data_IF_259926829627
#
_entry.id   IF_259926829627
#
_cell.length_a   1.000
_cell.length_b   1.000
_cell.length_c   1.000
_cell.angle_alpha   90.00
_cell.angle_beta   90.00
_cell.angle_gamma   90.00
#
_symmetry.space_group_name_H-M   'P 1'
#
loop_
_entity.id
_entity.type
_entity.pdbx_description
1 polymer ?
#
# COMPACT_ATOMS: atom_id res chain seq x y z
N UNK A 1 9.18 -18.38 -13.74
CA UNK A 1 9.78 -17.48 -12.78
C UNK A 1 10.12 -16.02 -13.21
N UNK A 2 9.57 -15.23 -12.46
CA UNK A 2 9.59 -13.59 -13.21
C UNK A 2 9.89 -13.07 -11.31
N UNK A 3 10.46 -14.30 -10.77
CA UNK A 3 11.12 -13.04 -9.09
C UNK A 3 11.42 -11.71 -9.07
N UNK A 4 12.34 -11.01 -9.61
CA UNK A 4 13.28 -9.55 -9.60
C UNK A 4 11.64 -8.83 -9.75
N UNK A 5 11.23 -9.25 -10.93
CA UNK A 5 9.80 -8.34 -11.64
C UNK A 5 9.44 -7.83 -10.48
N UNK A 6 8.40 -8.82 -9.84
CA UNK A 6 7.99 -8.78 -8.50
C UNK A 6 8.03 -8.37 -7.36
N UNK A 7 9.25 -8.68 -7.04
CA UNK A 7 10.74 -7.32 -6.35
C UNK A 7 10.34 -5.82 -6.19
N UNK A 8 10.65 -5.42 -7.72
CA UNK A 8 10.82 -4.04 -7.92
C UNK A 8 9.46 -3.71 -7.71
N UNK A 9 8.02 -4.44 -8.00
CA UNK A 9 6.80 -3.54 -8.03
C UNK A 9 6.80 -3.65 -5.88
N UNK A 10 6.84 -4.24 -5.75
CA UNK A 10 6.62 -4.59 -3.90
C UNK A 10 7.78 -2.87 -3.37
N UNK A 11 9.31 -2.93 -4.06
CA UNK A 11 10.05 -1.83 -3.90
C UNK A 11 9.06 -0.74 -4.23
N UNK A 12 8.49 -0.53 -5.45
CA UNK A 12 7.11 0.88 -5.59
C UNK A 12 6.10 0.87 -5.35
N UNK A 13 5.87 -0.05 -4.67
CA UNK A 13 4.29 -0.47 -3.78
C UNK A 13 4.82 0.30 -2.00
N UNK A 14 5.83 -0.28 -1.94
CA UNK A 14 6.97 0.59 -0.48
C UNK A 14 6.67 1.88 -0.45
N UNK A 15 7.51 2.19 -1.47
CA UNK A 15 7.60 3.79 -1.73
C UNK A 15 6.52 4.74 -1.98
N UNK A 16 5.63 4.38 -2.83
CA UNK A 16 4.10 5.15 -2.46
C UNK A 16 3.06 5.23 -1.07
N UNK A 17 3.65 3.83 -0.49
CA UNK A 17 2.79 3.87 0.79
C UNK A 17 4.01 5.15 1.96
N UNK A 18 5.38 4.68 2.19
CA UNK A 18 5.78 5.49 2.76
C UNK A 18 6.34 7.24 2.40
N UNK A 19 7.00 7.26 1.71
CA UNK A 19 7.47 8.36 0.70
C UNK A 19 6.46 9.38 0.49
N UNK A 20 5.24 9.06 -0.38
CA UNK A 20 4.13 9.51 -0.99
C UNK A 20 3.14 9.63 -0.63
N UNK A 21 2.87 8.45 0.54
CA UNK A 21 1.78 9.00 1.60
C UNK A 21 0.25 8.57 0.59
N UNK A 22 0.09 7.86 -0.43
CA UNK A 22 -0.86 7.58 -1.29
C UNK A 22 -1.95 6.90 -0.77
N UNK A 23 -2.08 6.74 0.35
CA UNK A 23 -2.99 5.96 1.53
C UNK A 23 -3.80 7.62 2.41
N UNK A 24 -3.05 8.59 2.26
CA UNK A 24 -4.02 9.96 2.77
C UNK A 24 -4.71 10.50 1.47
N UNK A 25 -4.92 9.82 -0.15
CA UNK A 25 -6.07 10.53 -0.96
C UNK A 25 -7.43 9.20 -1.20
N UNK A 26 -8.34 9.32 0.15
CA UNK A 26 -9.54 8.22 -0.13
C UNK A 26 -9.63 7.74 -1.61
N UNK A 27 -9.44 8.46 -2.76
CA UNK A 27 -10.06 8.22 -4.17
C UNK A 27 -9.15 7.23 -4.79
N UNK A 28 -7.56 7.20 -4.49
CA UNK A 28 -7.34 6.05 -4.43
C UNK A 28 -6.93 4.80 -3.87
N UNK A 29 -7.20 3.77 -5.01
CA UNK A 29 -7.46 2.40 -4.89
C UNK A 29 -6.45 1.65 -4.98
N UNK A 30 -6.53 0.07 -4.56
CA UNK A 30 -5.43 -0.59 -4.55
C UNK A 30 -5.07 -0.75 -6.02
N UNK A 31 -6.22 -0.97 -6.90
CA UNK A 31 -6.13 -1.27 -7.96
C UNK A 31 -5.80 0.00 -8.97
N UNK A 32 -5.60 1.03 -8.49
CA UNK A 32 -5.08 2.07 -9.09
C UNK A 32 -3.84 2.29 -8.81
N UNK A 33 -3.13 2.19 -7.56
CA UNK A 33 -1.87 2.15 -7.27
C UNK A 33 -1.39 0.69 -8.50
N UNK A 34 -1.97 -0.21 -8.49
CA UNK A 34 -1.26 -1.34 -9.50
C UNK A 34 -1.12 -1.08 -10.91
N UNK A 35 -2.50 -0.09 -11.22
CA UNK A 35 -2.31 0.27 -12.69
C UNK A 35 -1.01 1.37 -12.48
N UNK A 36 -0.45 1.93 -11.72
CA UNK A 36 0.51 2.86 -11.73
C UNK A 36 1.73 2.12 -11.69
N UNK A 37 2.15 1.04 -10.93
CA UNK A 37 3.13 -0.48 -11.05
C UNK A 37 3.27 -0.91 -12.31
N UNK A 38 2.06 -0.95 -12.95
CA UNK A 38 2.10 -1.49 -14.35
C UNK A 38 2.10 -2.83 -13.98
N UNK A 39 1.48 -3.06 -12.62
CA UNK A 39 1.10 -4.70 -12.33
C UNK A 39 -0.05 -5.28 -12.61
N UNK A 40 -0.85 -5.90 -12.56
CA UNK A 40 -2.07 -7.23 -12.19
C UNK A 40 -2.61 -6.96 -10.82
N UNK A 41 -3.56 -6.44 -10.85
CA UNK A 41 -3.99 -6.22 -8.95
C UNK A 41 -3.92 -7.63 -8.30
N UNK A 42 -4.48 -8.95 -9.11
CA UNK A 42 -4.59 -10.30 -8.44
C UNK A 42 -3.47 -11.00 -8.52
N UNK A 43 -2.22 -10.41 -9.16
CA UNK A 43 -0.61 -10.77 -9.04
C UNK A 43 -0.15 -10.20 -7.99
N UNK A 44 -0.18 -8.71 -7.96
CA UNK A 44 0.01 -8.38 -6.64
C UNK A 44 -0.93 -8.55 -5.57
N UNK A 45 -1.62 -8.86 -5.30
CA UNK A 45 -2.31 -9.00 -4.24
C UNK A 45 -2.21 -10.81 -3.67
N UNK A 46 -1.62 -11.50 -4.78
CA UNK A 46 -1.66 -12.96 -4.75
C UNK A 46 -0.03 -12.63 -3.59
N UNK A 47 1.15 -11.79 -4.83
CA UNK A 47 2.12 -12.07 -4.02
C UNK A 47 2.57 -11.19 -2.52
N UNK A 48 1.68 -10.28 -2.05
CA UNK A 48 1.71 -9.92 -0.55
C UNK A 48 0.62 -10.56 -0.02
N UNK A 49 0.02 -11.27 -0.19
CA UNK A 49 -0.42 -12.53 0.67
C UNK A 49 0.32 -13.44 0.75
N UNK A 50 1.24 -14.11 -0.05
CA UNK A 50 2.00 -14.92 -0.20
C UNK A 50 3.50 -14.11 0.78
N UNK A 51 4.11 -13.48 0.72
CA UNK A 51 4.97 -12.94 1.82
C UNK A 51 4.76 -12.23 2.83
N UNK A 52 3.22 -11.49 2.97
CA UNK A 52 3.15 -10.62 4.33
C UNK A 52 1.91 -11.80 4.90
N UNK A 53 0.96 -12.28 4.29
CA UNK A 53 -0.27 -12.95 4.98
C UNK A 53 -1.58 -11.85 4.65
N UNK A 54 -1.50 -10.83 4.07
CA UNK A 54 -2.80 -9.83 3.59
C UNK A 54 -2.47 -9.57 2.41
N UNK A 55 -4.02 -8.73 1.65
CA UNK A 55 -3.97 -8.05 0.38
C UNK A 55 -3.14 -6.66 0.33
N UNK A 56 -3.02 -6.43 -0.58
CA UNK A 56 -2.72 -4.82 -1.00
C UNK A 56 -4.10 -3.86 -0.41
N UNK A 57 -5.32 -4.11 -0.54
CA UNK A 57 -6.22 -3.52 -0.04
C UNK A 57 -6.64 -3.57 1.47
N UNK A 58 -5.73 -4.81 2.20
CA UNK A 58 -6.16 -4.51 3.42
C UNK A 58 -4.94 -3.52 3.92
N UNK A 59 -4.02 -4.02 3.63
CA UNK A 59 -2.53 -3.00 3.67
C UNK A 59 -3.14 -1.29 3.76
N UNK A 60 -3.38 -1.03 2.45
CA UNK A 60 -3.90 0.38 2.34
C UNK A 60 -5.33 0.90 3.08
N UNK A 61 -6.04 -0.28 3.59
CA UNK A 61 -6.87 0.31 4.89
C UNK A 61 -6.42 0.11 5.84
N UNK A 62 -4.84 -0.57 6.01
CA UNK A 62 -4.64 -0.41 7.93
C UNK A 62 -3.58 0.69 7.80
N UNK A 63 -3.61 1.68 6.87
CA UNK A 63 -2.35 2.74 6.65
C UNK A 63 -3.46 3.59 7.39
N UNK A 64 -4.40 3.47 6.29
CA UNK A 64 -5.43 4.65 6.93
C UNK A 64 -6.18 4.97 8.01
N UNK A 65 -6.36 3.86 8.50
CA UNK A 65 -6.59 3.62 9.96
C UNK A 65 -5.68 3.83 10.88
N UNK A 66 -4.73 3.92 10.76
CA UNK A 66 -3.23 4.05 11.26
C UNK A 66 -2.98 5.69 11.18
N UNK A 67 -3.97 6.71 9.77
CA UNK A 67 -3.37 7.82 10.02
C UNK A 67 -4.19 8.79 11.34
N UNK A 68 -5.38 8.77 11.79
CA UNK A 68 -5.73 9.18 12.98
C UNK A 68 -5.04 9.50 14.15
N UNK A 69 -4.10 7.54 14.37
CA UNK A 69 -3.64 7.60 15.33
C UNK A 69 -2.69 8.46 15.41
N UNK A 70 -1.80 8.02 14.11
CA UNK A 70 -0.28 8.95 14.11
C UNK A 70 -0.57 10.52 14.39
N UNK A 71 -1.46 11.33 14.29
CA UNK A 71 -1.90 12.33 14.50
C UNK A 71 -1.98 12.61 15.94
N UNK A 72 -2.59 11.82 16.43
CA UNK A 72 -3.29 12.08 18.08
C UNK A 72 -1.91 12.00 18.58
N UNK A 73 -0.98 10.64 18.13
CA UNK A 73 0.47 10.63 19.02
C UNK A 73 1.37 11.67 18.89
N UNK A 74 1.48 11.66 17.77
CA UNK A 74 2.38 12.67 17.22
C UNK A 74 2.58 14.39 17.60
N UNK A 75 1.20 14.65 17.46
CA UNK A 75 0.46 16.30 17.89
C UNK A 75 -0.46 16.54 18.66
N UNK A 76 -0.82 15.54 18.99
CA UNK A 76 -1.82 15.73 20.07
C UNK A 76 -3.34 16.09 19.00
N UNK A 77 -3.35 15.78 17.75
CA UNK A 77 -4.62 16.29 16.97
C UNK A 77 -5.29 15.29 16.62
N UNK A 78 -6.75 15.28 16.69
CA UNK A 78 -7.88 14.30 16.47
C UNK A 78 -8.46 14.93 14.95
N UNK A 79 -8.19 14.09 13.63
CA UNK A 79 -8.51 14.10 13.21
C UNK A 79 -9.89 14.02 12.47
#
# INVERSE_FOLDING_TARGET
>A
MERPRMEKCLEVFVLLMEDEKVYMDPFLTFDSICRWIGIGKKDMDRYLKEQFGCGGADILKAYRGAVPLHFLEKYGILL
#
